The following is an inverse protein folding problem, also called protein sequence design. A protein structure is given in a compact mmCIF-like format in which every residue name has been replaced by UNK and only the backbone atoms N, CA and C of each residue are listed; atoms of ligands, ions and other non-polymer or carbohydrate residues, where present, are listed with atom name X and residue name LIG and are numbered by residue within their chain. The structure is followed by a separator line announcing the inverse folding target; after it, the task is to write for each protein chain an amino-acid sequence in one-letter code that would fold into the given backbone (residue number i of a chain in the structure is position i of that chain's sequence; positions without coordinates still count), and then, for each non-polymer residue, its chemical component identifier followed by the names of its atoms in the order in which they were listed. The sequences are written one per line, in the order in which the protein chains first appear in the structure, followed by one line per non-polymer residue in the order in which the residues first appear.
data_IF_507138857353
#
_entry.id   IF_507138857353
#
_cell.length_a   1.000
_cell.length_b   1.000
_cell.length_c   1.000
_cell.angle_alpha   90.00
_cell.angle_beta   90.00
_cell.angle_gamma   90.00
#
_symmetry.space_group_name_H-M   'P 1'
#
loop_
_entity.id
_entity.type
_entity.pdbx_description
1 polymer ?
#
# COMPACT_ATOMS: atom_id res chain seq x y z
N UNK A 1 0.18 18.57 -28.07
CA UNK A 1 0.04 19.91 -27.80
C UNK A 1 0.54 20.09 -25.94
N UNK A 2 1.08 20.37 -25.47
CA UNK A 2 2.22 20.37 -24.07
C UNK A 2 1.09 20.63 -23.40
N UNK A 3 -0.04 19.96 -22.79
CA UNK A 3 -0.63 20.66 -21.47
C UNK A 3 -0.08 20.61 -20.25
N UNK A 4 0.47 22.13 -20.34
CA UNK A 4 0.53 22.67 -18.93
C UNK A 4 0.34 21.61 -17.46
N UNK A 5 0.53 21.27 -16.51
CA UNK A 5 0.00 21.15 -15.89
C UNK A 5 -0.29 22.22 -14.98
N UNK A 6 -1.64 22.61 -14.28
CA UNK A 6 -1.83 23.43 -13.58
C UNK A 6 -0.60 23.33 -12.48
N UNK A 7 0.47 23.48 -12.08
CA UNK A 7 0.77 24.07 -11.07
C UNK A 7 0.23 24.74 -10.11
N UNK A 8 -0.63 23.40 -9.14
CA UNK A 8 -1.30 24.36 -8.00
C UNK A 8 -1.02 25.23 -7.59
N UNK A 9 -0.65 26.69 -7.66
CA UNK A 9 -0.10 27.86 -7.12
C UNK A 9 -0.39 27.55 -5.85
N UNK A 10 -0.14 27.27 -4.51
CA UNK A 10 0.32 27.49 -2.98
C UNK A 10 -0.33 28.66 -3.23
N UNK A 11 -0.83 29.18 -1.98
CA UNK A 11 -1.50 30.60 -1.24
C UNK A 11 0.12 30.49 -0.18
N UNK A 12 0.45 32.09 -0.34
CA UNK A 12 1.52 32.13 1.15
C UNK A 12 1.37 31.71 1.94
N UNK A 13 -0.12 31.60 2.70
CA UNK A 13 -0.56 31.00 3.95
C UNK A 13 -0.56 29.36 3.95
N UNK A 14 -0.71 29.17 3.00
CA UNK A 14 -0.03 27.57 2.86
C UNK A 14 1.44 27.48 2.86
N UNK A 15 2.20 28.21 2.06
CA UNK A 15 3.42 28.25 2.26
C UNK A 15 4.32 28.28 3.90
N UNK A 16 3.77 28.92 3.86
CA UNK A 16 4.06 29.73 5.73
C UNK A 16 3.87 28.69 6.65
N UNK A 17 2.90 27.93 6.19
CA UNK A 17 2.30 27.01 7.15
C UNK A 17 3.55 25.31 6.98
N UNK A 18 3.62 25.15 5.99
CA UNK A 18 4.81 24.01 5.58
C UNK A 18 5.97 24.80 6.52
N UNK A 19 6.48 25.85 5.66
CA UNK A 19 7.56 26.20 6.29
C UNK A 19 8.03 25.89 7.92
N UNK A 20 6.45 26.37 8.70
CA UNK A 20 6.59 26.01 10.13
C UNK A 20 6.57 24.86 10.67
N UNK A 21 6.05 23.93 9.58
CA UNK A 21 5.74 22.04 10.16
C UNK A 21 7.44 21.97 10.22
N UNK A 22 8.39 22.43 8.93
CA UNK A 22 9.48 21.66 8.80
C UNK A 22 10.47 22.75 9.95
N UNK A 23 10.36 23.79 10.55
CA UNK A 23 11.00 24.16 11.66
C UNK A 23 11.00 23.47 12.79
N UNK A 24 9.52 22.74 12.91
CA UNK A 24 9.21 22.47 14.15
C UNK A 24 9.69 20.78 13.43
N UNK A 25 9.73 19.89 12.85
CA UNK A 25 10.51 18.65 12.25
C UNK A 25 11.86 18.88 12.53
N UNK A 26 12.45 19.71 11.96
CA UNK A 26 14.14 20.00 12.32
C UNK A 26 14.35 20.16 13.73
N UNK A 27 13.56 21.25 14.67
CA UNK A 27 13.75 21.21 16.28
C UNK A 27 13.70 19.73 16.68
N UNK A 28 12.85 19.04 16.42
CA UNK A 28 12.41 17.65 17.13
C UNK A 28 13.47 16.68 16.77
N UNK A 29 14.16 17.02 15.60
CA UNK A 29 15.08 15.65 15.44
C UNK A 29 16.63 15.97 15.74
N UNK A 30 16.73 17.50 16.12
CA UNK A 30 17.79 17.67 16.57
C UNK A 30 18.02 17.54 18.24
N UNK A 31 16.68 17.69 18.68
CA UNK A 31 16.50 17.26 20.10
C UNK A 31 16.07 15.90 20.34
N UNK A 32 16.20 14.85 19.48
CA UNK A 32 15.85 13.49 19.45
C UNK A 32 17.04 12.58 19.19
N UNK A 33 18.12 13.58 18.59
CA UNK A 33 19.33 13.11 18.23
C UNK A 33 20.41 13.75 19.21
N UNK A 34 20.13 14.59 19.83
CA UNK A 34 20.94 15.10 21.04
C UNK A 34 21.11 14.12 22.08
N UNK A 35 19.93 13.72 22.65
CA UNK A 35 19.60 12.47 23.54
C UNK A 35 19.84 11.30 23.12
N UNK A 36 19.96 10.70 21.80
CA UNK A 36 20.84 9.61 21.38
C UNK A 36 22.39 9.51 21.46
N UNK A 37 22.58 10.76 21.06
CA UNK A 37 24.18 10.71 21.85
C UNK A 37 24.81 10.70 23.49
N UNK A 38 23.78 11.24 23.92
CA UNK A 38 24.06 11.10 25.35
C UNK A 38 23.87 10.47 25.71
N UNK A 39 23.13 9.24 25.78
CA UNK A 39 22.75 7.75 26.29
C UNK A 39 23.61 6.70 25.92
N UNK A 40 25.15 7.07 25.07
CA UNK A 40 26.17 6.79 24.02
C UNK A 40 27.22 6.68 24.63
N UNK A 41 27.60 8.32 25.09
CA UNK A 41 28.59 9.15 26.09
C UNK A 41 29.01 7.96 26.66
N UNK A 42 30.08 7.04 26.75
CA UNK A 42 31.17 6.25 27.29
C UNK A 42 31.57 5.11 26.57
N UNK A 43 30.56 4.94 25.66
CA UNK A 43 30.71 3.09 24.85
C UNK A 43 31.98 3.14 24.01
N UNK A 44 32.73 4.07 23.73
CA UNK A 44 33.90 4.02 23.10
C UNK A 44 34.24 3.22 21.47
N UNK A 45 32.79 2.60 21.28
CA UNK A 45 33.08 2.03 19.94
C UNK A 45 31.96 2.73 18.69
N UNK A 46 32.04 3.35 18.32
CA UNK A 46 31.62 4.29 17.36
C UNK A 46 31.21 4.01 16.45
N UNK A 47 32.22 2.92 15.55
CA UNK A 47 31.95 2.69 14.25
C UNK A 47 31.08 1.04 14.24
N UNK A 48 30.62 0.54 15.75
CA UNK A 48 30.06 -0.44 16.02
C UNK A 48 28.69 -0.06 16.13
N UNK A 49 28.28 1.20 17.08
CA UNK A 49 27.13 1.73 16.95
C UNK A 49 26.18 1.71 15.89
N UNK A 50 26.42 1.78 14.65
CA UNK A 50 25.61 2.38 13.50
C UNK A 50 24.92 0.87 13.50
N UNK A 51 25.71 -0.19 13.35
CA UNK A 51 25.78 -1.60 12.98
C UNK A 51 24.63 -2.40 14.15
N UNK A 52 24.97 -2.01 15.35
CA UNK A 52 24.42 -2.42 16.62
C UNK A 52 22.72 -1.37 16.27
N UNK A 53 22.95 -0.35 16.10
CA UNK A 53 21.69 0.12 15.73
C UNK A 53 20.14 -0.33 14.66
N UNK A 54 21.32 -0.40 13.22
CA UNK A 54 20.79 -1.46 12.38
C UNK A 54 20.37 -2.89 13.15
N UNK A 55 21.00 -3.94 13.83
CA UNK A 55 20.78 -4.89 14.36
C UNK A 55 19.31 -4.87 15.14
N UNK A 56 19.53 -4.15 16.54
CA UNK A 56 18.26 -3.28 17.19
C UNK A 56 17.10 -3.16 16.62
N UNK A 57 17.16 -2.64 15.60
CA UNK A 57 16.37 -2.12 14.47
C UNK A 57 15.69 -3.07 14.11
N UNK A 58 16.87 -4.34 13.38
CA UNK A 58 15.82 -5.57 13.07
C UNK A 58 15.43 -6.31 14.22
N UNK A 59 15.71 -7.01 15.07
CA UNK A 59 15.25 -7.14 16.32
C UNK A 59 13.95 -7.02 16.60
N UNK A 60 14.01 -5.40 16.99
CA UNK A 60 12.45 -4.62 16.87
C UNK A 60 11.63 -5.07 15.76
N UNK A 61 11.71 -5.24 14.19
CA UNK A 61 10.47 -5.38 13.32
C UNK A 61 10.84 -6.82 13.66
N UNK A 62 11.19 -7.91 14.08
CA UNK A 62 11.49 -9.43 13.79
C UNK A 62 10.44 -9.83 15.35
N UNK A 63 10.25 -8.60 16.11
CA UNK A 63 9.47 -8.99 16.98
C UNK A 63 7.93 -8.58 17.06
N UNK A 64 7.63 -8.16 15.47
CA UNK A 64 6.59 -7.77 15.28
C UNK A 64 5.73 -9.24 14.77
N UNK A 65 6.79 -10.09 14.24
CA UNK A 65 6.24 -11.49 14.30
C UNK A 65 6.40 -12.04 15.41
N UNK A 66 5.78 -12.78 16.14
CA UNK A 66 5.24 -13.89 17.08
C UNK A 66 5.78 -15.14 17.04
N UNK A 67 5.86 -15.99 18.25
CA UNK A 67 6.43 -17.28 17.71
C UNK A 67 4.96 -18.31 17.51
N UNK A 68 5.20 -19.40 16.38
CA UNK A 68 4.27 -20.09 16.58
C UNK A 68 3.41 -20.72 17.66
N UNK A 69 2.11 -20.72 17.92
CA UNK A 69 1.50 -21.56 18.74
C UNK A 69 0.60 -22.34 18.19
N UNK A 70 0.42 -23.80 19.03
CA UNK A 70 -0.21 -24.31 18.86
C UNK A 70 -1.82 -24.11 19.40
N UNK A 71 -2.73 -24.18 18.78
CA UNK A 71 -4.15 -23.65 18.89
C UNK A 71 -4.59 -24.88 20.16
N UNK A 72 -6.39 -24.52 19.94
CA UNK A 72 -7.05 -25.92 21.51
C UNK A 72 -7.47 -26.78 19.86
N UNK A 73 -7.60 -26.60 18.52
CA UNK A 73 -7.98 -27.37 17.59
C UNK A 73 -6.89 -28.07 16.81
N UNK A 74 -5.20 -28.21 17.65
CA UNK A 74 -4.32 -28.47 17.37
C UNK A 74 -3.48 -27.86 16.33
N UNK A 75 -4.22 -27.01 15.55
CA UNK A 75 -3.61 -25.91 14.12
C UNK A 75 -2.38 -25.20 14.92
N UNK A 76 -1.19 -24.45 13.93
CA UNK A 76 -0.17 -23.92 14.58
C UNK A 76 -0.74 -22.29 14.30
N UNK A 77 -0.62 -21.31 14.42
CA UNK A 77 -0.41 -20.46 14.27
C UNK A 77 0.22 -19.25 14.83
N UNK A 78 0.58 -17.97 14.38
CA UNK A 78 1.39 -16.94 14.94
C UNK A 78 0.55 -15.82 14.68
N UNK A 79 0.99 -14.94 15.69
CA UNK A 79 0.47 -13.40 16.12
C UNK A 79 1.42 -12.55 15.22
N UNK A 80 1.29 -11.71 14.38
CA UNK A 80 1.97 -10.48 14.01
C UNK A 80 0.87 -9.41 14.03
N UNK A 81 1.94 -8.05 13.24
CA UNK A 81 1.46 -6.64 13.54
C UNK A 81 1.80 -6.20 12.69
N UNK A 82 0.90 -5.33 11.75
CA UNK A 82 1.16 -4.38 10.86
C UNK A 82 0.92 -2.84 11.14
N UNK A 83 0.89 -2.38 12.63
CA UNK A 83 0.66 -1.29 13.21
C UNK A 83 2.05 -0.49 14.40
N UNK A 84 2.77 0.36 14.03
CA UNK A 84 3.94 1.18 14.74
C UNK A 84 3.83 0.90 16.34
N UNK A 85 2.43 0.71 16.84
CA UNK A 85 2.36 0.91 18.36
C UNK A 85 2.07 -1.22 18.57
N UNK A 86 1.86 -1.99 17.82
CA UNK A 86 1.39 -3.10 17.90
C UNK A 86 0.09 -3.50 18.67
N UNK A 87 -1.01 -1.99 18.38
CA UNK A 87 -1.77 -2.50 18.91
C UNK A 87 -2.90 -3.06 18.48
N UNK A 88 -3.16 -4.03 16.95
CA UNK A 88 -3.95 -4.75 16.43
C UNK A 88 -3.37 -5.57 16.16
N UNK A 89 -3.37 -7.12 16.48
CA UNK A 89 -2.61 -8.35 16.44
C UNK A 89 -3.82 -8.93 15.02
N UNK A 90 -2.85 -9.21 14.41
CA UNK A 90 -3.37 -10.45 13.30
C UNK A 90 -2.96 -11.31 13.56
N UNK A 91 -3.58 -12.55 12.91
CA UNK A 91 -3.14 -14.03 12.85
C UNK A 91 -3.06 -14.61 11.63
N UNK A 92 -2.25 -15.44 11.46
CA UNK A 92 -2.12 -16.05 10.24
C UNK A 92 -1.43 -17.89 10.76
N UNK A 93 -1.65 -18.70 9.38
CA UNK A 93 -1.22 -19.97 9.95
C UNK A 93 0.68 -20.38 10.16
N UNK A 94 1.01 -21.37 9.90
CA UNK A 94 2.30 -21.51 10.06
C UNK A 94 2.84 -21.43 8.63
N UNK A 95 1.92 -21.52 7.61
CA UNK A 95 2.97 -20.75 6.04
C UNK A 95 2.78 -19.97 6.31
N UNK A 96 2.19 -18.83 6.53
CA UNK A 96 2.22 -17.53 6.50
C UNK A 96 3.24 -17.16 7.55
N UNK A 97 3.94 -18.00 8.18
CA UNK A 97 4.86 -17.32 9.74
C UNK A 97 6.04 -17.46 8.70
N UNK A 98 6.29 -18.67 7.89
CA UNK A 98 7.26 -18.91 6.88
C UNK A 98 7.47 -17.50 5.91
N UNK A 99 6.26 -17.71 5.57
CA UNK A 99 6.07 -16.05 4.55
C UNK A 99 6.52 -14.77 5.17
N UNK A 100 6.23 -14.58 6.51
CA UNK A 100 6.76 -13.54 7.29
C UNK A 100 8.08 -13.70 7.61
N UNK A 101 9.07 -14.74 7.74
CA UNK A 101 10.22 -14.72 7.93
C UNK A 101 10.83 -14.14 6.44
N UNK A 102 10.28 -14.62 5.10
CA UNK A 102 10.86 -14.13 4.19
C UNK A 102 10.83 -12.96 4.18
N UNK A 103 9.79 -12.58 4.15
CA UNK A 103 9.77 -10.76 4.29
C UNK A 103 10.75 -9.65 5.20
N UNK A 104 10.79 -10.86 6.32
CA UNK A 104 11.64 -10.01 7.36
C UNK A 104 13.16 -10.48 6.99
N UNK A 105 13.19 -10.75 6.66
CA UNK A 105 15.01 -11.56 5.72
C UNK A 105 14.91 -10.21 4.60
N UNK A 106 14.11 -10.24 3.76
CA UNK A 106 13.93 -9.18 2.58
C UNK A 106 14.57 -7.91 3.32
N UNK A 107 13.46 -7.45 4.35
CA UNK A 107 13.28 -6.45 5.02
C UNK A 107 14.88 -6.23 5.56
N UNK A 108 15.67 -6.78 5.89
CA UNK A 108 16.88 -6.63 7.03
C UNK A 108 17.73 -6.33 6.22
N UNK A 109 18.02 -6.96 4.77
CA UNK A 109 18.85 -6.65 3.45
C UNK A 109 18.73 -5.10 2.40
N UNK A 110 17.42 -4.55 2.83
CA UNK A 110 16.87 -3.36 2.35
C UNK A 110 17.20 -2.06 3.49
N UNK A 111 17.39 -2.97 4.88
CA UNK A 111 17.15 -2.14 5.69
C UNK A 111 18.69 -1.37 6.26
N UNK A 112 19.38 -2.60 5.88
CA UNK A 112 20.90 -2.43 5.80
C UNK A 112 21.18 -1.39 4.69
N UNK A 113 21.14 -1.48 3.32
CA UNK A 113 21.14 -0.45 2.58
C UNK A 113 20.31 0.74 2.64
N UNK A 114 19.60 0.59 3.42
CA UNK A 114 18.89 2.69 4.12
C UNK A 114 19.83 2.64 5.01
N UNK A 115 20.45 1.86 5.67
CA UNK A 115 21.19 2.62 6.64
C UNK A 115 22.22 3.40 5.71
N UNK A 116 23.01 2.72 4.60
CA UNK A 116 24.36 2.95 4.08
C UNK A 116 24.14 4.80 3.12
N UNK A 117 22.27 4.49 3.37
CA UNK A 117 22.41 5.66 2.07
C UNK A 117 22.59 6.65 3.69
N UNK A 118 21.46 6.34 4.34
CA UNK A 118 21.33 7.98 6.06
C UNK A 118 23.03 8.02 6.32
N UNK A 119 23.46 7.02 6.09
CA UNK A 119 25.24 8.09 6.67
C UNK A 119 25.76 8.09 5.59
N UNK A 120 25.60 8.24 3.98
CA UNK A 120 26.25 9.13 3.42
C UNK A 120 25.62 10.50 3.47
N UNK A 121 24.24 10.32 4.14
CA UNK A 121 23.32 12.21 3.96
C UNK A 121 23.70 12.97 5.47
N UNK A 122 24.79 12.46 5.78
CA UNK A 122 25.12 13.29 6.85
C UNK A 122 25.23 12.50 8.42
N UNK A 123 24.90 13.19 9.51
CA UNK A 123 24.27 12.33 10.66
C UNK A 123 23.26 11.64 10.77
N UNK A 124 23.97 10.32 11.24
CA UNK A 124 22.77 8.97 10.84
C UNK A 124 21.34 9.22 12.16
N UNK A 125 22.10 10.13 13.53
CA UNK A 125 20.73 10.00 14.14
C UNK A 125 20.03 11.26 13.94
N UNK A 126 20.54 12.42 13.44
CA UNK A 126 19.87 13.65 13.00
C UNK A 126 18.71 12.78 11.53
N UNK A 127 19.58 12.40 10.64
CA UNK A 127 18.30 11.85 9.12
C UNK A 127 17.44 11.17 9.38
N UNK A 128 18.08 10.25 10.42
CA UNK A 128 16.28 8.90 10.87
C UNK A 128 15.71 9.82 11.74
N UNK A 129 15.78 10.77 12.57
CA UNK A 129 15.01 11.74 13.48
C UNK A 129 14.09 12.41 12.65
N UNK A 130 14.38 13.16 11.06
CA UNK A 130 14.18 13.95 10.53
C UNK A 130 13.22 12.78 9.80
N UNK A 131 13.58 11.84 9.58
CA UNK A 131 12.74 11.43 8.36
C UNK A 131 11.40 10.85 9.32
N UNK A 132 11.51 10.01 10.45
CA UNK A 132 10.28 9.87 11.12
C UNK A 132 9.58 11.12 11.60
N UNK A 133 10.00 12.12 11.92
CA UNK A 133 9.01 13.50 12.04
C UNK A 133 8.54 13.98 11.62
N UNK A 134 9.13 13.61 9.76
CA UNK A 134 8.22 13.80 8.40
C UNK A 134 7.15 13.24 8.09
N UNK A 135 7.75 11.89 8.18
CA UNK A 135 6.52 10.46 8.75
C UNK A 135 5.41 11.17 9.48
N UNK A 136 5.33 11.08 10.03
CA UNK A 136 4.77 11.50 11.50
C UNK A 136 3.37 12.85 10.99
N UNK A 137 4.67 13.69 10.80
CA UNK A 137 3.76 15.19 10.83
C UNK A 137 3.06 15.59 9.42
N UNK A 138 3.44 14.46 8.50
CA UNK A 138 3.38 15.27 6.81
C UNK A 138 2.68 16.23 6.66
N UNK A 139 3.99 17.19 6.47
CA UNK A 139 3.76 18.99 6.48
C UNK A 139 3.38 18.68 5.18
N UNK A 140 3.45 18.47 3.97
CA UNK A 140 3.09 18.69 2.50
C UNK A 140 1.36 18.39 3.11
N UNK A 141 0.63 17.17 3.70
CA UNK A 141 -0.80 16.68 3.94
C UNK A 141 -1.45 18.25 4.55
N UNK A 142 -1.11 18.94 5.61
CA UNK A 142 -1.23 19.79 6.52
C UNK A 142 -1.68 20.79 5.47
N UNK A 143 -0.48 21.13 4.68
CA UNK A 143 -0.25 22.58 3.95
C UNK A 143 -1.44 22.48 2.72
N UNK A 144 -0.71 21.27 2.14
CA UNK A 144 -1.29 21.26 0.86
C UNK A 144 -2.68 20.43 0.32
N UNK A 145 -2.88 19.65 0.79
CA UNK A 145 -3.49 18.21 1.33
C UNK A 145 -3.22 17.39 0.44
N UNK A 146 -1.58 17.52 -0.09
CA UNK A 146 -0.94 16.28 -0.71
C UNK A 146 -0.17 15.31 -0.01
N UNK A 147 -0.18 13.85 -0.76
CA UNK A 147 0.20 13.55 0.97
C UNK A 147 1.52 13.75 1.10
N UNK A 148 2.72 13.52 0.44
CA UNK A 148 4.36 13.53 0.67
C UNK A 148 4.90 14.13 -0.97
N UNK A 149 5.78 15.47 -0.53
CA UNK A 149 6.14 16.04 -2.01
C UNK A 149 7.67 14.55 -1.95
N UNK A 150 7.68 15.20 -3.30
CA UNK A 150 8.98 14.03 -3.80
C UNK A 150 10.24 14.49 -3.25
N UNK A 151 10.41 15.30 -2.70
CA UNK A 151 11.74 15.39 -2.18
C UNK A 151 11.10 14.52 -0.55
N UNK A 152 10.22 14.71 0.12
CA UNK A 152 9.73 14.08 1.44
C UNK A 152 9.89 12.36 1.30
N UNK A 153 9.46 12.29 0.31
CA UNK A 153 9.07 10.67 -0.39
C UNK A 153 10.39 10.04 -0.52
N UNK A 154 11.62 10.70 -1.07
CA UNK A 154 12.73 10.05 -1.39
C UNK A 154 13.49 10.30 -0.05
N UNK A 155 13.42 10.97 0.65
CA UNK A 155 14.44 11.31 2.17
C UNK A 155 14.70 9.69 2.58
N UNK A 156 15.58 9.78 3.09
CA UNK A 156 16.55 8.22 3.27
C UNK A 156 15.64 7.68 4.93
N UNK A 157 15.92 8.76 5.79
CA UNK A 157 15.27 8.74 7.10
C UNK A 157 13.46 8.08 6.85
N UNK A 158 13.14 8.55 5.93
CA UNK A 158 11.76 8.70 5.87
C UNK A 158 11.26 7.06 5.26
N UNK A 159 12.17 6.72 4.29
CA UNK A 159 12.22 5.44 3.38
C UNK A 159 12.31 4.52 4.73
N UNK A 160 13.17 4.69 5.49
CA UNK A 160 13.63 3.93 6.90
C UNK A 160 12.43 3.36 7.55
N UNK A 161 11.78 4.44 7.34
CA UNK A 161 10.09 4.24 8.30
C UNK A 161 8.97 3.72 7.54
N UNK A 162 8.97 3.99 6.26
CA UNK A 162 7.96 3.36 4.93
C UNK A 162 7.82 2.25 5.01
N UNK A 163 8.95 1.64 5.34
CA UNK A 163 9.98 -0.07 4.52
C UNK A 163 8.99 -0.84 5.63
N UNK A 164 9.72 -0.33 7.58
CA UNK A 164 9.55 -1.40 8.40
C UNK A 164 8.20 -1.27 8.85
N UNK A 165 7.08 0.00 8.48
CA UNK A 165 5.75 -0.18 8.84
C UNK A 165 4.73 -0.74 7.31
N UNK A 166 5.28 -0.47 6.25
CA UNK A 166 4.61 -0.69 4.93
C UNK A 166 4.70 -2.23 4.11
N UNK A 167 6.20 -2.34 5.07
CA UNK A 167 6.35 -4.07 4.23
C UNK A 167 4.99 -4.89 4.35
N UNK A 168 4.90 -5.43 5.97
CA UNK A 168 3.66 -5.87 6.34
C UNK A 168 2.46 -5.77 5.75
N UNK A 169 1.99 -4.18 5.57
CA UNK A 169 1.08 -3.91 4.91
C UNK A 169 0.88 -4.49 3.69
N UNK A 170 1.97 -4.03 2.65
CA UNK A 170 1.62 -4.24 0.82
C UNK A 170 2.16 -5.79 0.70
N UNK A 171 2.90 -6.46 1.68
CA UNK A 171 2.87 -7.80 1.81
C UNK A 171 1.70 -8.72 1.62
N UNK A 172 1.22 -8.39 2.56
CA UNK A 172 -0.35 -9.51 3.20
C UNK A 172 -1.43 -9.17 2.72
N UNK A 173 -1.82 -7.67 2.53
CA UNK A 173 -2.45 -7.03 1.70
C UNK A 173 -2.48 -7.98 0.15
N UNK A 174 -1.24 -7.48 -0.67
CA UNK A 174 -0.71 -8.16 -2.00
C UNK A 174 -1.49 -9.72 -2.00
N UNK A 175 -0.39 -10.58 -1.10
CA UNK A 175 -1.18 -11.71 -1.10
C UNK A 175 -2.18 -12.20 -0.61
N UNK A 176 -3.31 -11.44 0.24
CA UNK A 176 -4.91 -11.91 -0.05
C UNK A 176 -5.17 -11.33 -0.79
N UNK A 177 -5.06 -10.49 -1.53
CA UNK A 177 -5.53 -10.10 -3.35
C UNK A 177 -5.33 -11.19 -4.24
N UNK A 178 -4.29 -11.62 -4.54
CA UNK A 178 -3.69 -13.04 -4.91
C UNK A 178 -4.45 -14.07 -4.49
N UNK A 179 -4.63 -14.25 -3.80
CA UNK A 179 -5.22 -15.91 -3.06
C UNK A 179 -6.64 -15.49 -3.63
N UNK A 180 -7.42 -14.51 -3.48
CA UNK A 180 -9.08 -13.74 -4.26
C UNK A 180 -8.98 -13.89 -5.81
N UNK A 181 -7.87 -13.42 -6.36
CA UNK A 181 -7.64 -13.82 -7.74
C UNK A 181 -7.74 -14.85 -8.06
N UNK A 182 -7.10 -15.56 -7.62
CA UNK A 182 -6.63 -16.93 -7.56
C UNK A 182 -8.33 -17.75 -7.36
N UNK A 183 -8.52 -17.80 -6.58
CA UNK A 183 -9.91 -18.37 -6.41
C UNK A 183 -11.23 -18.02 -7.12
N UNK A 184 -10.81 -17.20 -7.70
CA UNK A 184 -12.04 -16.50 -8.81
C UNK A 184 -11.32 -17.19 -9.83
N UNK A 185 -10.23 -17.73 -10.24
CA UNK A 185 -9.99 -18.07 -11.48
C UNK A 185 -8.94 -17.24 -12.70
N UNK A 186 -8.42 -16.20 -11.98
CA UNK A 186 -7.62 -15.57 -12.97
C UNK A 186 -6.43 -16.18 -13.73
N UNK A 187 -6.11 -16.62 -12.74
CA UNK A 187 -4.31 -17.61 -12.70
C UNK A 187 -4.41 -18.79 -13.31
N UNK A 188 -5.74 -19.28 -13.73
CA UNK A 188 -5.43 -20.30 -14.33
C UNK A 188 -4.46 -20.92 -15.46
N UNK A 189 -4.97 -20.40 -16.45
CA UNK A 189 -3.70 -20.26 -17.40
C UNK A 189 -2.66 -20.70 -17.33
N UNK A 190 -1.97 -20.24 -16.18
CA UNK A 190 -0.64 -20.42 -15.73
C UNK A 190 -0.41 -21.45 -14.89
N UNK A 191 -1.08 -21.86 -14.63
CA UNK A 191 -1.37 -22.90 -13.91
C UNK A 191 -1.12 -24.28 -14.51
N UNK A 192 -2.05 -24.18 -15.75
CA UNK A 192 -1.74 -25.27 -16.44
C UNK A 192 -0.98 -24.99 -17.47
N UNK A 193 -0.29 -24.31 -18.19
CA UNK A 193 1.08 -23.80 -18.64
C UNK A 193 2.10 -24.06 -17.99
N UNK A 194 2.22 -24.11 -16.38
CA UNK A 194 3.66 -24.24 -16.11
C UNK A 194 3.41 -26.22 -15.87
N UNK A 195 2.69 -26.29 -15.90
CA UNK A 195 1.98 -27.40 -15.73
C UNK A 195 2.53 -28.45 -16.93
N UNK A 196 1.94 -28.17 -18.32
CA UNK A 196 2.40 -28.41 -19.30
C UNK A 196 3.63 -28.72 -19.55
N UNK A 197 4.65 -27.31 -19.25
CA UNK A 197 6.16 -27.11 -19.71
C UNK A 197 6.73 -27.84 -18.54
N UNK A 198 6.61 -28.71 -17.95
CA UNK A 198 7.35 -29.39 -16.27
C UNK A 198 6.65 -30.93 -17.34
N UNK A 199 6.14 -31.37 -18.01
CA UNK A 199 5.46 -32.55 -18.75
C UNK A 199 6.24 -32.55 -19.99
N UNK A 200 6.47 -31.85 -20.64
CA UNK A 200 6.80 -31.61 -22.28
C UNK A 200 8.32 -31.05 -22.89
N UNK A 201 8.58 -30.80 -21.59
CA UNK A 201 10.13 -30.49 -21.88
C UNK A 201 10.04 -28.64 -22.88
N UNK A 202 8.62 -28.46 -23.18
CA UNK A 202 8.62 -26.58 -23.75
C UNK A 202 9.12 -25.76 -23.12
N UNK A 203 9.49 -24.69 -23.56
CA UNK A 203 9.47 -23.27 -22.81
C UNK A 203 8.77 -22.88 -21.76
N UNK A 204 9.25 -22.44 -20.53
CA UNK A 204 8.46 -22.32 -19.28
C UNK A 204 7.66 -20.83 -19.91
N UNK A 205 6.46 -20.99 -19.12
CA UNK A 205 5.80 -19.28 -19.32
C UNK A 205 6.14 -18.20 -18.91
N UNK A 206 6.22 -17.45 -19.44
CA UNK A 206 6.58 -16.03 -19.43
C UNK A 206 5.74 -15.43 -18.51
N UNK A 207 5.77 -14.95 -17.55
CA UNK A 207 4.77 -14.23 -17.28
C UNK A 207 5.08 -12.62 -16.82
N UNK A 208 5.00 -11.72 -16.98
CA UNK A 208 5.43 -9.94 -17.09
C UNK A 208 4.41 -9.38 -16.22
N UNK A 209 4.93 -8.77 -15.13
CA UNK A 209 4.11 -8.21 -14.20
C UNK A 209 4.21 -6.63 -13.52
N UNK A 210 3.89 -5.71 -14.00
CA UNK A 210 4.17 -4.43 -13.68
C UNK A 210 3.69 -3.46 -12.10
N UNK A 211 4.45 -3.27 -11.14
CA UNK A 211 3.40 -2.94 -10.24
C UNK A 211 3.72 -1.08 -10.49
N UNK A 212 2.51 -0.14 -10.49
CA UNK A 212 2.60 1.38 -10.56
C UNK A 212 2.63 1.81 -9.28
N UNK A 213 3.41 2.38 -8.58
CA UNK A 213 3.93 2.83 -7.22
C UNK A 213 4.21 2.12 -6.55
N UNK A 214 5.06 1.11 -6.93
CA UNK A 214 5.59 0.25 -5.90
C UNK A 214 6.64 0.69 -5.11
N UNK A 215 6.90 1.38 -5.10
CA UNK A 215 7.92 2.12 -4.03
C UNK A 215 8.95 0.94 -3.46
N UNK A 216 9.34 0.22 -2.43
CA UNK A 216 9.99 -1.14 -2.23
C UNK A 216 9.79 -2.29 -3.14
N UNK A 217 8.65 -1.98 -3.93
CA UNK A 217 8.64 -3.59 -4.44
C UNK A 217 7.99 -4.79 -3.21
N UNK A 218 7.31 -4.50 -2.43
CA UNK A 218 7.17 -5.37 -1.40
C UNK A 218 5.89 -6.08 -2.14
N UNK A 219 5.05 -5.82 -2.70
CA UNK A 219 3.78 -6.23 -3.78
C UNK A 219 4.56 -6.68 -4.89
N UNK A 220 5.56 -6.96 -5.32
CA UNK A 220 6.51 -7.14 -6.18
C UNK A 220 7.13 -9.00 -5.35
N UNK A 221 7.25 -9.04 -4.35
CA UNK A 221 7.87 -9.90 -3.35
C UNK A 221 6.21 -10.53 -2.87
N UNK A 222 5.42 -10.28 -2.71
CA UNK A 222 4.38 -11.11 -2.29
C UNK A 222 3.74 -11.73 -4.02
N UNK A 223 3.93 -11.17 -5.11
CA UNK A 223 3.88 -11.57 -6.68
C UNK A 223 4.63 -12.96 -6.88
N UNK A 224 5.86 -12.60 -6.36
CA UNK A 224 7.03 -13.77 -6.67
C UNK A 224 6.91 -14.80 -5.91
N UNK A 225 7.04 -14.66 -4.48
CA UNK A 225 6.59 -15.93 -3.87
C UNK A 225 4.87 -16.61 -3.79
N UNK A 226 4.38 -15.82 -4.23
CA UNK A 226 2.97 -16.71 -4.78
C UNK A 226 2.57 -17.03 -5.83
N UNK A 227 3.29 -17.18 -6.96
CA UNK A 227 3.93 -17.53 -7.88
C UNK A 227 4.79 -19.10 -8.04
N UNK A 228 5.79 -18.48 -6.83
CA UNK A 228 6.82 -19.52 -7.02
C UNK A 228 5.39 -20.92 -6.73
N UNK A 229 4.78 -20.89 -6.04
CA UNK A 229 3.91 -21.84 -5.81
C UNK A 229 3.05 -21.92 -6.46
N UNK A 230 1.77 -21.56 -6.99
CA UNK A 230 0.82 -21.71 -8.20
C UNK A 230 1.24 -22.49 -9.44
N UNK A 231 2.74 -21.52 -9.78
CA UNK A 231 3.15 -21.54 -11.29
C UNK A 231 4.54 -22.04 -10.98
N UNK A 232 4.93 -23.35 -10.33
CA UNK A 232 6.09 -23.59 -10.49
C UNK A 232 6.90 -24.01 -11.64
N UNK A 233 8.13 -23.12 -11.89
CA UNK A 233 9.02 -23.40 -13.10
C UNK A 233 8.56 -22.29 -14.23
N UNK A 234 7.31 -21.50 -14.09
CA UNK A 234 7.25 -19.87 -15.23
C UNK A 234 8.15 -18.87 -14.10
N UNK A 235 8.55 -18.44 -15.61
CA UNK A 235 9.58 -17.41 -15.52
C UNK A 235 8.71 -16.12 -15.31
N UNK A 236 9.11 -15.48 -14.24
CA UNK A 236 8.62 -13.96 -13.71
C UNK A 236 9.76 -12.99 -13.63
N UNK A 237 8.71 -12.15 -15.44
CA UNK A 237 9.29 -10.88 -15.19
C UNK A 237 8.54 -9.62 -14.26
N UNK A 238 9.25 -8.84 -13.08
CA UNK A 238 8.29 -8.45 -12.32
C UNK A 238 9.27 -6.74 -12.22
N UNK A 239 8.24 -5.85 -12.53
CA UNK A 239 8.83 -4.57 -12.63
C UNK A 239 8.24 -3.53 -11.62
N UNK A 240 8.74 -2.49 -11.15
CA UNK A 240 8.32 -1.65 -10.52
C UNK A 240 8.60 -0.65 -11.18
N UNK A 241 7.58 0.23 -11.07
CA UNK A 241 7.30 1.76 -11.35
C UNK A 241 6.88 2.47 -10.67
N UNK A 242 7.72 3.42 -10.01
CA UNK A 242 7.33 4.55 -8.99
C UNK A 242 7.90 5.83 -9.91
N UNK A 243 7.44 7.21 -9.21
CA UNK A 243 7.69 8.82 -9.29
C UNK A 243 8.89 8.85 -8.83
N UNK A 244 9.12 8.15 -7.53
CA UNK A 244 10.78 8.68 -6.64
C UNK A 244 11.60 7.68 -7.26
N UNK A 245 12.96 8.21 -7.84
CA UNK A 245 14.06 7.21 -8.66
C UNK A 245 14.75 6.72 -7.24
N UNK A 246 14.62 7.05 -6.16
CA UNK A 246 15.52 6.95 -4.85
C UNK A 246 14.81 5.55 -4.34
N UNK A 247 14.08 4.74 -4.89
CA UNK A 247 13.22 3.61 -4.23
C UNK A 247 14.18 2.17 -5.01
N UNK A 248 14.74 2.74 -6.70
CA UNK A 248 15.43 1.75 -7.25
C UNK A 248 16.14 0.75 -6.19
N UNK A 249 17.36 1.31 -5.62
CA UNK A 249 18.28 0.37 -5.06
C UNK A 249 17.44 -0.83 -3.81
N UNK A 250 16.72 -0.58 -3.42
CA UNK A 250 15.46 -1.41 -2.65
C UNK A 250 14.86 -2.24 -3.90
N UNK A 251 14.51 -1.88 -4.86
CA UNK A 251 13.74 -2.90 -5.84
C UNK A 251 14.96 -3.59 -6.62
N UNK A 252 15.63 -3.23 -6.73
CA UNK A 252 16.97 -4.13 -7.68
C UNK A 252 17.49 -4.64 -6.26
N UNK A 253 17.88 -4.29 -5.06
CA UNK A 253 18.00 -5.56 -4.32
C UNK A 253 17.60 -6.86 -3.99
N UNK A 254 15.92 -6.34 -4.47
CA UNK A 254 14.23 -7.52 -4.19
C UNK A 254 14.74 -8.64 -5.44
N UNK A 255 15.82 -8.23 -6.36
CA UNK A 255 15.92 -8.90 -7.62
C UNK A 255 14.76 -8.19 -8.81
N UNK A 256 14.43 -7.05 -8.53
CA UNK A 256 13.46 -6.71 -9.58
C UNK A 256 13.94 -5.33 -10.11
N UNK A 257 12.91 -5.40 -11.80
CA UNK A 257 13.28 -4.25 -12.60
C UNK A 257 12.91 -2.82 -11.90
N UNK A 258 13.67 -1.85 -11.98
CA UNK A 258 13.36 -0.62 -11.42
C UNK A 258 12.89 0.38 -12.93
N UNK A 259 11.56 1.58 -12.98
CA UNK A 259 11.74 2.08 -13.89
C UNK A 259 10.83 3.63 -13.05
N UNK A 260 11.32 4.46 -13.55
CA UNK A 260 10.95 5.65 -12.75
C UNK A 260 9.67 6.32 -14.05
N UNK A 261 8.89 6.43 -13.38
CA UNK A 261 7.68 6.32 -14.57
C UNK A 261 6.48 6.95 -13.74
N UNK A 262 5.82 8.12 -14.74
CA UNK A 262 4.62 8.87 -14.17
C UNK A 262 3.32 7.91 -15.17
N UNK A 263 2.63 7.86 -13.93
CA UNK A 263 1.09 7.32 -14.50
C UNK A 263 0.48 8.38 -15.26
N UNK A 264 0.80 9.43 -15.21
CA UNK A 264 0.24 11.11 -16.08
C UNK A 264 0.54 10.55 -17.72
N UNK A 265 2.16 10.25 -17.98
CA UNK A 265 2.80 10.12 -18.96
C UNK A 265 2.20 9.36 -20.14
N UNK A 266 1.40 8.33 -19.63
CA UNK A 266 1.29 7.05 -20.26
C UNK A 266 2.10 6.26 -21.10
N UNK A 267 1.54 5.70 -21.84
CA UNK A 267 2.40 5.08 -22.89
C UNK A 267 3.35 3.85 -22.23
N UNK A 268 2.48 3.14 -20.96
CA UNK A 268 3.63 2.41 -20.24
C UNK A 268 4.04 1.43 -21.32
N UNK A 269 3.58 0.57 -22.20
CA UNK A 269 4.33 -0.50 -22.99
C UNK A 269 5.44 0.05 -23.98
N UNK A 270 5.57 1.23 -24.00
CA UNK A 270 6.85 1.86 -24.43
C UNK A 270 7.80 2.01 -23.87
N UNK A 271 7.79 2.38 -22.95
CA UNK A 271 8.77 2.72 -21.16
C UNK A 271 9.02 1.33 -20.92
N UNK A 272 8.34 0.64 -20.82
CA UNK A 272 8.95 -1.18 -21.15
C UNK A 272 9.93 -1.77 -22.08
N UNK A 273 9.53 -1.08 -23.34
CA UNK A 273 10.15 -1.83 -24.53
C UNK A 273 9.24 -3.21 -25.06
N UNK A 274 8.14 -3.06 -24.49
CA UNK A 274 6.70 -4.26 -24.53
C UNK A 274 6.16 -4.14 -26.00
N UNK A 275 5.87 -4.76 -26.94
CA UNK A 275 4.58 -5.18 -27.70
C UNK A 275 2.98 -5.47 -27.18
N UNK A 276 1.98 -5.14 -27.62
CA UNK A 276 0.56 -5.14 -27.02
C UNK A 276 0.59 -6.80 -26.98
N UNK A 277 0.13 -7.43 -25.47
CA UNK A 277 -0.31 -8.65 -25.00
C UNK A 277 1.44 -9.45 -24.19
N UNK A 278 2.50 -8.69 -24.55
CA UNK A 278 3.74 -9.22 -23.67
C UNK A 278 3.30 -8.88 -22.62
N UNK A 279 2.86 -7.79 -21.63
CA UNK A 279 2.43 -7.40 -20.52
C UNK A 279 1.21 -8.09 -19.94
N UNK A 280 1.57 -8.82 -18.48
CA UNK A 280 0.31 -9.62 -18.62
C UNK A 280 -0.53 -9.34 -17.94
N UNK A 281 0.39 -8.70 -16.67
CA UNK A 281 -0.82 -8.19 -15.55
C UNK A 281 0.11 -6.94 -15.12
N UNK A 282 -0.92 -5.80 -14.90
CA UNK A 282 -0.67 -4.65 -13.77
C UNK A 282 -1.02 -4.58 -12.31
N UNK A 283 -0.18 -4.35 -11.42
CA UNK A 283 -0.78 -4.29 -10.23
C UNK A 283 -1.04 -2.74 -9.65
N UNK A 284 -1.74 -2.38 -9.02
CA UNK A 284 -1.61 -0.70 -8.03
C UNK A 284 -1.89 -0.82 -7.17
N UNK A 285 -1.25 -0.84 -6.37
CA UNK A 285 -1.20 -0.64 -4.59
C UNK A 285 -0.81 0.68 -4.24
N UNK A 286 -2.41 0.90 -3.46
CA UNK A 286 -2.30 2.74 -2.76
C UNK A 286 -2.03 3.72 -3.15
N UNK A 287 -2.07 3.62 -4.99
CA UNK A 287 -1.80 4.75 -5.68
C UNK A 287 -3.38 5.58 -6.04
N UNK A 288 -3.95 4.90 -6.62
CA UNK A 288 -5.52 5.63 -7.01
C UNK A 288 -5.89 6.13 -5.93
N UNK A 289 -6.04 6.34 -4.94
CA UNK A 289 -6.48 7.29 -3.88
C UNK A 289 -5.70 8.49 -3.94
N UNK A 290 -4.71 9.43 -4.85
CA UNK A 290 -4.05 10.25 -5.36
C UNK A 290 -4.35 10.98 -6.93
N UNK A 291 -4.49 10.07 -7.89
CA UNK A 291 -4.86 10.02 -9.06
C UNK A 291 -6.27 9.18 -9.45
N UNK A 292 -6.79 9.46 -8.76
CA UNK A 292 -8.08 8.65 -9.33
C UNK A 292 -8.68 10.28 -10.40
N UNK A 293 -8.61 9.92 -11.61
CA UNK A 293 -9.42 11.16 -12.67
C UNK A 293 -9.56 10.55 -13.67
N UNK A 294 -10.00 11.33 -15.16
CA UNK A 294 -10.10 10.92 -16.62
C UNK A 294 -9.18 10.11 -17.13
N UNK A 295 -8.07 11.26 -16.71
CA UNK A 295 -6.90 10.58 -17.51
C UNK A 295 -6.16 9.52 -16.77
N UNK A 296 -6.61 9.24 -15.86
CA UNK A 296 -5.46 8.25 -14.83
C UNK A 296 -6.82 7.00 -15.79
N UNK A 297 -7.84 7.14 -15.90
CA UNK A 297 -8.63 5.58 -15.84
C UNK A 297 -8.92 5.34 -17.44
N UNK A 298 -8.71 6.77 -18.31
CA UNK A 298 -8.44 6.46 -19.61
C UNK A 298 -7.13 5.72 -19.95
N UNK A 299 -6.35 5.94 -19.26
CA UNK A 299 -4.75 5.38 -19.47
C UNK A 299 -5.47 3.72 -19.39
N UNK A 300 -5.54 3.71 -18.12
CA UNK A 300 -5.96 1.95 -17.49
C UNK A 300 -6.90 1.36 -18.32
N UNK A 301 -7.87 2.25 -18.87
CA UNK A 301 -8.77 1.25 -20.00
C UNK A 301 -7.62 1.43 -21.62
N UNK A 302 -6.91 1.92 -21.84
CA UNK A 302 -6.15 1.74 -23.27
C UNK A 302 -5.04 0.92 -23.05
N UNK A 303 -5.08 0.48 -21.49
CA UNK A 303 -3.88 -0.88 -21.42
C UNK A 303 -4.31 -2.27 -21.35
N UNK A 304 -5.82 -1.84 -21.21
CA UNK A 304 -6.64 -3.21 -21.30
C UNK A 304 -7.51 -3.40 -22.63
N UNK A 305 -7.39 -2.43 -22.99
CA UNK A 305 -8.42 -2.22 -24.62
C UNK A 305 -7.13 -2.64 -25.78
N UNK A 306 -6.02 -2.04 -25.77
CA UNK A 306 -4.76 -1.47 -26.80
C UNK A 306 -3.75 -2.63 -26.79
N UNK A 307 -3.50 -2.33 -25.62
CA UNK A 307 -2.23 -3.07 -25.00
C UNK A 307 -2.25 -4.54 -24.59
N UNK A 308 -3.67 -4.79 -25.08
CA UNK A 308 -4.26 -6.24 -24.00
C UNK A 308 -3.70 -7.19 -23.23
N UNK A 309 -3.28 -6.19 -22.30
CA UNK A 309 -2.88 -6.22 -20.48
C UNK A 309 -4.50 -7.25 -20.21
N UNK A 310 -3.66 -8.09 -19.73
CA UNK A 310 -4.74 -9.69 -19.45
C UNK A 310 -5.54 -8.55 -17.75
N UNK A 311 -5.67 -8.29 -17.49
CA UNK A 311 -5.97 -7.85 -16.27
C UNK A 311 -5.37 -6.53 -15.31
N UNK A 312 -5.92 -5.88 -14.78
CA UNK A 312 -5.51 -4.83 -13.87
C UNK A 312 -5.54 -5.01 -12.54
N UNK A 313 -5.02 -5.66 -11.51
CA UNK A 313 -5.18 -6.27 -9.81
C UNK A 313 -5.13 -4.29 -9.15
N UNK A 314 -6.10 -4.28 -8.33
CA UNK A 314 -6.14 -3.12 -7.48
C UNK A 314 -6.18 -3.86 -6.09
N UNK A 315 -5.06 -2.81 -5.19
CA UNK A 315 -5.52 -3.04 -3.73
C UNK A 315 -5.33 -2.01 -3.36
N UNK A 316 -6.24 -1.33 -2.50
CA UNK A 316 -6.63 0.33 -2.00
C UNK A 316 -6.94 0.38 -0.61
N UNK A 317 -6.55 1.28 0.26
CA UNK A 317 -7.01 1.57 1.66
C UNK A 317 -8.46 1.78 1.71
N UNK A 318 -9.27 2.88 0.28
CA UNK A 318 -10.33 2.82 1.03
C UNK A 318 -12.00 1.61 0.78
N UNK A 319 -12.58 1.97 1.07
CA UNK A 319 -13.36 0.96 1.50
C UNK A 319 -14.61 1.33 -0.36
N UNK A 320 -14.52 2.93 -0.76
CA UNK A 320 -14.97 3.08 -1.96
C UNK A 320 -14.14 4.04 -2.63
N UNK A 321 -13.57 3.80 -3.60
CA UNK A 321 -13.11 4.64 -5.12
C UNK A 321 -13.53 5.29 -5.87
N UNK A 322 -13.23 6.09 -6.52
CA UNK A 322 -14.31 6.77 -7.47
C UNK A 322 -13.61 5.97 -8.61
N UNK A 323 -12.61 5.50 -8.62
CA UNK A 323 -11.95 4.72 -9.64
C UNK A 323 -12.69 3.60 -10.60
N UNK A 324 -13.80 2.87 -9.45
CA UNK A 324 -14.11 1.68 -9.97
C UNK A 324 -15.84 2.26 -10.68
N UNK A 325 -16.02 3.42 -10.25
CA UNK A 325 -17.38 4.14 -11.17
C UNK A 325 -16.95 4.53 -12.55
N UNK A 326 -15.65 4.85 -12.53
CA UNK A 326 -15.17 5.39 -13.54
C UNK A 326 -14.99 4.50 -14.75
N UNK A 327 -14.19 3.57 -14.14
CA UNK A 327 -14.06 2.11 -15.03
C UNK A 327 -15.10 1.55 -15.43
N UNK A 328 -16.12 1.32 -14.72
CA UNK A 328 -17.12 0.52 -15.33
C UNK A 328 -18.02 1.82 -16.48
N UNK A 329 -18.03 2.97 -16.27
CA UNK A 329 -18.63 4.26 -17.28
C UNK A 329 -17.81 3.59 -18.52
N UNK A 330 -16.55 3.01 -18.84
CA UNK A 330 -15.74 3.47 -19.97
C UNK A 330 -16.08 1.68 -20.81
N UNK A 331 -17.14 0.95 -19.93
CA UNK A 331 -16.87 -0.26 -19.99
C UNK A 331 -16.16 -1.59 -19.84
N UNK A 332 -15.41 -1.00 -18.99
CA UNK A 332 -14.52 -2.40 -18.19
C UNK A 332 -15.15 -3.10 -17.14
N UNK A 333 -15.47 -4.20 -17.16
CA UNK A 333 -15.49 -4.96 -15.94
C UNK A 333 -14.76 -4.93 -14.46
N UNK A 334 -15.52 -4.55 -13.60
CA UNK A 334 -14.53 -4.79 -12.22
C UNK A 334 -14.95 -5.76 -11.50
N UNK A 335 -14.28 -6.60 -11.41
CA UNK A 335 -14.59 -7.49 -10.43
C UNK A 335 -14.47 -7.56 -8.26
N UNK A 336 -15.33 -7.38 -7.79
CA UNK A 336 -14.71 -7.00 -6.52
C UNK A 336 -14.62 -8.31 -5.60
N UNK A 337 -13.25 -8.23 -5.00
CA UNK A 337 -13.01 -9.56 -4.56
C UNK A 337 -13.23 -9.26 -3.15
N UNK A 338 -13.59 -8.47 -2.17
CA UNK A 338 -14.11 -8.57 -0.82
C UNK A 338 -15.21 -9.13 -0.80
N UNK A 339 -15.90 -9.28 0.45
CA UNK A 339 -17.15 -9.59 0.58
C UNK A 339 -17.97 -8.51 0.62
N UNK A 340 -19.16 -8.54 -0.23
CA UNK A 340 -20.29 -7.39 -0.35
C UNK A 340 -21.19 -7.61 0.78
N UNK A 341 -21.01 -8.06 1.21
CA UNK A 341 -22.53 -8.74 2.17
C UNK A 341 -22.60 -7.92 3.18
N UNK A 342 -21.79 -7.01 3.65
CA UNK A 342 -22.01 -6.05 4.74
C UNK A 342 -21.64 -4.47 4.37
N UNK A 343 -21.92 -4.33 3.11
CA UNK A 343 -21.62 -3.13 2.66
C UNK A 343 -20.32 -3.26 1.31
N UNK A 344 -20.76 -2.04 0.60
CA UNK A 344 -19.20 -1.82 -0.59
C UNK A 344 -17.96 -1.99 0.26
N UNK A 345 -17.01 -2.78 -0.73
CA UNK A 345 -15.90 -3.25 -0.07
C UNK A 345 -14.57 -3.00 -1.92
N UNK A 346 -14.32 -1.71 -1.74
CA UNK A 346 -13.61 -1.57 -3.34
C UNK A 346 -12.46 -2.13 -3.07
N UNK A 347 -11.56 -1.81 -1.58
CA UNK A 347 -10.11 -2.09 -1.10
C UNK A 347 -9.20 -3.14 -2.17
N UNK A 348 -9.63 -4.12 -2.89
CA UNK A 348 -9.78 -5.34 -3.65
C UNK A 348 -10.15 -5.66 -4.75
N UNK A 349 -10.05 -5.35 -5.77
CA UNK A 349 -10.92 -5.19 -7.01
C UNK A 349 -9.76 -5.48 -8.55
N UNK A 350 -10.57 -5.87 -9.26
CA UNK A 350 -9.70 -6.36 -10.96
C UNK A 350 -10.57 -5.79 -11.76
N UNK A 351 -9.84 -5.01 -12.94
CA UNK A 351 -10.06 -4.49 -13.77
C UNK A 351 -9.82 -5.18 -15.10
N UNK A 352 -11.41 -5.37 -15.91
CA UNK A 352 -11.15 -6.91 -16.65
C UNK A 352 -11.88 -6.46 -18.69
N UNK A 353 -11.33 -6.36 -19.51
CA UNK A 353 -11.91 -6.63 -20.82
C UNK A 353 -12.99 -7.60 -20.76
N UNK A 354 -12.54 -9.18 -20.32
CA UNK A 354 -13.29 -9.86 -20.44
C UNK A 354 -14.05 -10.32 -19.30
N UNK A 355 -14.99 -10.49 -19.06
CA UNK A 355 -15.61 -10.47 -17.91
C UNK A 355 -15.78 -12.27 -17.62
N UNK A 356 -15.24 -13.22 -18.07
CA UNK A 356 -15.15 -14.45 -18.52
C UNK A 356 -14.34 -14.78 -17.52
N UNK A 357 -12.98 -14.25 -18.11
CA UNK A 357 -11.80 -14.44 -17.24
C UNK A 357 -11.28 -14.78 -15.90
N UNK A 358 -12.57 -14.64 -15.34
CA UNK A 358 -12.69 -15.14 -13.51
C UNK A 358 -13.96 -15.73 -13.26
N UNK A 359 -14.31 -16.84 -14.29
CA UNK A 359 -15.96 -17.55 -14.29
C UNK A 359 -15.18 -19.04 -14.17
N UNK A 360 -13.89 -19.35 -14.31
CA UNK A 360 -13.26 -20.38 -13.73
C UNK A 360 -14.03 -21.44 -12.99
N UNK A 361 -15.05 -22.53 -13.00
CA UNK A 361 -15.76 -23.60 -11.79
C UNK A 361 -15.13 -24.29 -11.56
N UNK A 362 -13.57 -24.53 -12.02
CA UNK A 362 -13.11 -25.44 -11.45
C UNK A 362 -12.94 -25.18 -10.46
N UNK A 363 -12.87 -26.29 -9.04
CA UNK A 363 -11.85 -26.00 -7.86
C UNK A 363 -12.10 -24.94 -7.31
N UNK A 364 -12.94 -24.04 -7.48
CA UNK A 364 -13.55 -22.65 -6.71
C UNK A 364 -13.77 -23.12 -5.00
N UNK A 365 -14.44 -23.94 -4.62
CA UNK A 365 -14.42 -24.61 -3.19
C UNK A 365 -13.44 -24.89 -2.46
N UNK A 366 -12.21 -25.86 -3.61
CA UNK A 366 -11.56 -25.82 -3.23
C UNK A 366 -10.23 -24.99 -2.37
N UNK A 367 -10.22 -23.65 -3.40
CA UNK A 367 -9.57 -22.42 -3.58
C UNK A 367 -9.38 -21.65 -2.82
N UNK A 368 -11.22 -21.38 -2.16
CA UNK A 368 -11.62 -20.93 -1.12
C UNK A 368 -10.92 -21.17 0.31
N UNK A 369 -10.76 -21.96 0.33
CA UNK A 369 -9.85 -22.75 1.62
C UNK A 369 -9.19 -21.48 2.17
N UNK A 370 -9.37 -21.51 3.62
CA UNK A 370 -8.64 -20.59 4.69
C UNK A 370 -7.19 -19.69 3.94
N UNK A 371 -7.96 -18.87 3.77
CA UNK A 371 -7.00 -17.23 3.48
C UNK A 371 -5.72 -17.05 4.45
N UNK A 372 -4.62 -17.42 3.81
CA UNK A 372 -3.30 -17.12 4.78
C UNK A 372 -3.06 -16.58 6.11
N UNK A 373 -3.49 -15.20 5.17
CA UNK A 373 -3.79 -13.54 5.95
C UNK A 373 -5.37 -13.45 5.97
N UNK A 374 -6.16 -13.98 6.90
CA UNK A 374 -7.57 -13.86 6.71
C UNK A 374 -8.23 -12.83 7.39
N UNK A 375 -7.54 -11.70 8.20
CA UNK A 375 -8.12 -10.66 8.46
C UNK A 375 -7.29 -8.95 7.60
N UNK A 376 -7.20 -9.36 6.51
CA UNK A 376 -6.09 -8.86 6.02
C UNK A 376 -7.66 -9.01 4.30
N UNK A 377 -7.49 -7.36 3.99
CA UNK A 377 -7.39 -6.34 4.60
C UNK A 377 -8.00 -6.11 5.90
N UNK A 378 -8.02 -5.34 6.91
CA UNK A 378 -8.41 -5.32 8.25
C UNK A 378 -10.27 -4.84 7.83
N UNK A 379 -11.32 -5.89 8.14
CA UNK A 379 -12.47 -5.93 8.14
C UNK A 379 -13.07 -5.66 9.44
N UNK A 380 -13.10 -6.44 10.78
CA UNK A 380 -13.93 -6.36 11.23
C UNK A 380 -15.35 -5.67 12.27
N UNK A 381 -14.54 -4.46 12.05
CA UNK A 381 -15.25 -2.97 12.04
C UNK A 381 -16.58 -2.77 11.38
N UNK A 382 -16.48 -3.93 10.04
CA UNK A 382 -17.82 -4.20 9.01
C UNK A 382 -19.04 -4.87 9.89
N UNK A 383 -18.78 -6.00 10.34
CA UNK A 383 -19.61 -6.46 11.20
C UNK A 383 -20.11 -5.82 12.35
N UNK A 384 -19.20 -5.17 13.32
CA UNK A 384 -19.31 -3.86 14.78
C UNK A 384 -20.39 -3.09 13.88
N UNK A 385 -20.25 -2.33 13.19
CA UNK A 385 -20.81 -1.27 12.33
C UNK A 385 -22.58 -1.99 12.26
N UNK A 386 -22.53 -2.98 12.20
CA UNK A 386 -24.13 -3.48 11.50
C UNK A 386 -24.75 -3.96 12.97
N UNK A 387 -24.06 -4.61 13.92
CA UNK A 387 -24.69 -5.85 15.19
C UNK A 387 -25.05 -4.03 16.04
N UNK A 388 -25.12 -2.47 15.70
CA UNK A 388 -25.45 -1.71 16.61
C UNK A 388 -24.33 -1.49 17.81
N UNK A 389 -23.11 -2.47 17.67
CA UNK A 389 -21.94 -1.89 18.21
C UNK A 389 -21.73 -0.84 18.47
N UNK A 390 -21.08 0.24 19.30
CA UNK A 390 -20.34 1.60 19.22
C UNK A 390 -19.29 1.30 18.53
N UNK A 391 -19.24 2.52 17.15
CA UNK A 391 -18.25 3.00 16.71
C UNK A 391 -16.84 2.18 17.37
N UNK A 392 -16.29 0.49 16.93
CA UNK A 392 -14.74 0.40 17.13
C UNK A 392 -14.03 1.46 16.27
N UNK A 393 -13.88 2.86 17.36
CA UNK A 393 -13.22 3.59 16.00
C UNK A 393 -12.32 3.43 15.74
N UNK A 394 -12.25 2.56 14.14
CA UNK A 394 -11.24 2.38 13.63
C UNK A 394 -10.99 4.02 12.68
N UNK A 395 -10.32 4.81 13.69
CA UNK A 395 -9.71 5.85 12.61
C UNK A 395 -8.65 5.45 12.29
N UNK A 396 -8.41 5.72 10.69
CA UNK A 396 -7.45 5.45 9.76
C UNK A 396 -5.97 5.79 10.24
N UNK A 397 -4.91 4.91 10.20
CA UNK A 397 -3.63 5.07 10.76
C UNK A 397 -2.45 6.18 11.29
N UNK A 398 -3.86 7.50 10.74
CA UNK A 398 -2.90 8.71 10.74
C UNK A 398 -3.63 9.41 12.04
N UNK A 399 -5.04 9.82 12.47
CA UNK A 399 -5.83 10.93 13.16
C UNK A 399 -5.82 10.05 14.98
N UNK A 400 -4.12 10.14 15.10
CA UNK A 400 -3.87 10.34 16.73
C UNK A 400 -3.16 11.11 17.14
N UNK A 401 -2.92 12.76 16.34
CA UNK A 401 -3.01 14.21 17.22
C UNK A 401 -3.99 14.30 17.50
N UNK A 402 -4.72 14.35 18.84
CA UNK A 402 -4.90 15.21 20.19
C UNK A 402 -5.32 14.39 21.05
N UNK A 403 -4.88 13.91 22.22
CA UNK A 403 -5.58 13.77 23.32
C UNK A 403 -4.71 14.35 24.20
N UNK A 404 -4.95 15.81 24.30
CA UNK A 404 -4.42 16.76 25.78
C UNK A 404 -5.07 17.57 26.02
N UNK A 405 -5.83 17.51 27.06
CA UNK A 405 -7.07 18.40 27.69
C UNK A 405 -8.16 19.20 26.65
N UNK A 406 -8.94 18.56 26.66
CA UNK A 406 -10.25 19.43 26.88
C UNK A 406 -10.82 19.55 28.49
N UNK A 407 -11.08 20.40 29.57
CA UNK A 407 -11.69 20.86 30.10
C UNK A 407 -11.68 22.42 29.67
N UNK A 408 -12.86 22.75 29.40
CA UNK A 408 -13.34 24.07 29.33
C UNK A 408 -14.03 24.38 27.76
N UNK A 409 -15.05 23.98 26.94
CA UNK A 409 -16.04 24.65 25.96
C UNK A 409 -16.43 26.14 27.01
N UNK A 410 -16.97 26.89 26.15
CA UNK A 410 -17.90 26.97 25.22
C UNK A 410 -17.78 28.16 23.72
N UNK A 411 -18.02 27.91 22.52
CA UNK A 411 -19.17 28.01 21.49
C UNK A 411 -18.44 28.57 20.82
N UNK A 412 -18.16 27.99 19.62
CA UNK A 412 -18.71 28.97 18.32
C UNK A 412 -19.08 27.96 17.34
N UNK A 413 -20.50 28.00 16.69
CA UNK A 413 -20.84 27.00 15.52
C UNK A 413 -21.65 27.84 14.67
N UNK A 414 -21.01 28.55 13.36
CA UNK A 414 -22.16 28.81 12.64
C UNK A 414 -22.47 28.28 11.72
N UNK A 415 -24.14 28.20 11.35
CA UNK A 415 -24.38 27.42 10.44
C UNK A 415 -24.79 26.51 10.56
N UNK A 416 -25.85 26.23 11.51
CA UNK A 416 -26.99 25.14 10.59
C UNK A 416 -28.63 25.66 11.66
N UNK A 417 -29.62 26.39 10.89
CA UNK A 417 -30.73 25.76 11.49
C UNK A 417 -32.08 26.02 9.97
N UNK A 418 -32.74 24.59 10.04
CA UNK A 418 -33.80 25.01 8.79
C UNK A 418 -35.12 25.59 9.41
N UNK A 419 -35.64 26.20 7.81
CA UNK A 419 -37.33 26.38 8.62
C UNK A 419 -37.99 25.51 8.86
N UNK A 420 -38.92 26.00 9.97
CA UNK A 420 -41.05 25.42 10.08
C UNK A 420 -41.23 26.29 11.05
N UNK A 421 -42.11 26.86 11.15
CA UNK A 421 -43.55 26.65 10.01
C UNK A 421 -44.41 28.09 10.68
N UNK A 422 -45.52 28.63 10.09
CA UNK A 422 -47.11 28.82 10.13
C UNK A 422 -47.03 30.68 9.86
N UNK A 423 -47.41 30.86 8.92
CA UNK A 423 -48.87 31.20 8.87
C UNK A 423 -50.03 31.62 7.72
N UNK A 424 -51.32 31.25 7.46
CA UNK A 424 -52.07 32.36 6.80
C UNK A 424 -52.24 32.85 5.44
N UNK A 425 -52.92 32.63 4.52
CA UNK A 425 -53.35 33.20 4.19
C UNK A 425 -53.87 32.68 2.41
N UNK A 426 -54.92 32.55 2.10
CA UNK A 426 -56.06 32.28 1.02
C UNK A 426 -55.63 32.19 -0.33
N UNK A 427 -56.29 31.44 -1.33
CA UNK A 427 -56.94 31.47 -2.89
C UNK A 427 -55.65 30.85 -3.59
N UNK A 428 -56.39 29.61 -4.31
CA UNK A 428 -56.63 29.59 -5.57
C UNK A 428 -55.78 30.25 -6.75
N UNK A 429 -56.20 29.42 -8.22
CA UNK A 429 -55.35 28.50 -8.55
C UNK A 429 -54.83 28.80 -10.09
N UNK A 430 -54.44 28.00 -11.12
CA UNK A 430 -53.65 28.05 -12.50
C UNK A 430 -52.71 28.92 -12.96
N UNK A 431 -51.63 28.77 -13.16
CA UNK A 431 -50.66 28.43 -14.48
C UNK A 431 -50.05 27.74 -14.73
#
# INVERSE_FOLDING_TARGET
QKQKQKQKQHTPAQDRRYQLLYEQIDRRSQEKAASFLRKHEGDGRSKDANELAVADEIRSLRSWVGEIKRTSDGSKQCTYYQDRRKKYPFKTSEDGYKLLQKLLDSNEAILRENMRLIMAQGDPQYVMAFGEALYEVKPCLKAYGETWSQEEYGHPGFQRIYIKLKSFQRFTETWATLERCFADGLFDIHVDEARKAAQSACEAPIIRMASIGGGPAFELLAIKLYFERIAPGAILELISLDLQPSWKQYVELLGFKFIHWNIYDGNLLETLNLEPGQLTYVVISYVLIYCTDDQTMDMLTSLLRDDKVRAIIVSERSESTGGVQMMESRGITVAKLMNQTWGKDERQTVFLMDKYLMNSTSGKETRRSNPIFPNVPFSEHKEARQKGGHKLSWRPFHDSSHRSDKSQNPRYNPFNFNRDDNQSGHHNPFN
#
